data_IF_362381691579
#
_entry.id   IF_362381691579
#
_cell.length_a   1.000
_cell.length_b   1.000
_cell.length_c   1.000
_cell.angle_alpha   90.00
_cell.angle_beta   90.00
_cell.angle_gamma   90.00
#
_symmetry.space_group_name_H-M   'P 1'
#
loop_
_entity.id
_entity.type
_entity.pdbx_description
1 polymer ?
#
# COMPACT_ATOMS: atom_id res chain seq x y z
N UNK A 1 -34.38 12.06 -47.77
CA UNK A 1 -33.40 11.60 -46.52
C UNK A 1 -32.83 12.55 -45.60
N UNK A 2 -32.72 12.96 -44.90
CA UNK A 2 -32.92 14.20 -44.31
C UNK A 2 -31.06 14.60 -43.91
N UNK A 3 -30.45 15.32 -44.18
CA UNK A 3 -28.85 16.19 -44.23
C UNK A 3 -28.77 16.09 -42.30
N UNK A 4 -29.99 16.17 -41.53
CA UNK A 4 -29.63 15.98 -39.94
C UNK A 4 -29.70 14.65 -39.93
N UNK A 5 -30.08 13.87 -40.30
CA UNK A 5 -29.91 12.22 -39.89
C UNK A 5 -28.38 11.56 -39.98
N UNK A 6 -27.84 12.27 -41.28
CA UNK A 6 -26.62 11.32 -41.28
C UNK A 6 -25.02 12.00 -40.52
N UNK A 7 -25.70 13.23 -39.80
CA UNK A 7 -24.26 14.33 -39.02
C UNK A 7 -24.76 13.36 -37.39
N UNK A 8 -26.04 12.97 -37.19
CA UNK A 8 -26.54 12.47 -35.78
C UNK A 8 -25.51 10.70 -35.81
N UNK A 9 -26.29 10.58 -37.32
CA UNK A 9 -25.47 9.02 -37.00
C UNK A 9 -23.63 9.13 -36.91
N UNK A 10 -23.03 9.80 -37.51
CA UNK A 10 -21.42 9.95 -37.49
C UNK A 10 -20.80 10.31 -36.35
N UNK A 11 -21.96 11.34 -35.72
CA UNK A 11 -21.25 11.48 -33.83
C UNK A 11 -21.78 10.22 -33.06
N UNK A 12 -22.51 9.52 -33.15
CA UNK A 12 -22.97 8.73 -32.12
C UNK A 12 -22.04 7.61 -32.72
N UNK A 13 -21.26 7.32 -33.74
CA UNK A 13 -20.54 6.04 -34.31
C UNK A 13 -19.10 6.70 -33.65
N UNK A 14 -18.98 8.10 -33.94
CA UNK A 14 -17.25 8.64 -33.14
C UNK A 14 -17.43 8.56 -31.80
N UNK A 15 -18.40 8.85 -31.03
CA UNK A 15 -18.46 8.91 -29.99
C UNK A 15 -18.55 7.39 -28.96
N UNK A 16 -18.88 6.22 -30.08
CA UNK A 16 -19.04 4.97 -29.73
C UNK A 16 -17.40 4.17 -30.10
N UNK A 17 -17.05 4.67 -30.62
CA UNK A 17 -15.55 4.59 -31.34
C UNK A 17 -14.33 4.84 -29.91
N UNK A 18 -15.02 5.97 -29.35
CA UNK A 18 -14.14 6.87 -28.36
C UNK A 18 -14.26 6.09 -27.12
N UNK A 19 -15.49 5.61 -26.62
CA UNK A 19 -15.63 5.37 -25.45
C UNK A 19 -14.68 3.73 -25.30
N UNK A 20 -14.89 2.72 -26.52
CA UNK A 20 -14.95 1.26 -27.24
C UNK A 20 -13.28 1.84 -27.02
N UNK A 21 -12.76 2.26 -27.57
CA UNK A 21 -10.96 2.56 -27.68
C UNK A 21 -10.43 2.78 -25.96
N UNK A 22 -11.06 3.77 -25.12
CA UNK A 22 -10.94 4.17 -23.81
C UNK A 22 -10.96 2.62 -23.05
N UNK A 23 -12.15 1.88 -22.66
CA UNK A 23 -12.36 0.76 -22.25
C UNK A 23 -11.21 -0.45 -22.47
N UNK A 24 -11.25 -0.84 -23.75
CA UNK A 24 -10.35 -2.00 -24.09
C UNK A 24 -8.86 -1.89 -23.87
N UNK A 25 -8.24 -0.47 -24.00
CA UNK A 25 -7.09 -0.01 -23.22
C UNK A 25 -7.41 0.15 -21.81
N UNK A 26 -8.03 0.03 -20.45
CA UNK A 26 -8.27 0.10 -19.68
C UNK A 26 -8.20 -1.82 -19.06
N UNK A 27 -9.06 -2.20 -20.07
CA UNK A 27 -8.66 -3.86 -19.97
C UNK A 27 -7.37 -4.88 -20.15
N UNK A 28 -7.13 -4.03 -21.31
CA UNK A 28 -5.39 -4.37 -21.55
C UNK A 28 -4.79 -4.08 -20.09
N UNK A 29 -4.77 -2.92 -19.36
CA UNK A 29 -4.06 -2.63 -18.38
C UNK A 29 -4.29 -3.23 -17.09
N UNK A 30 -5.19 -3.64 -17.20
CA UNK A 30 -6.05 -4.27 -15.47
C UNK A 30 -5.33 -6.17 -15.62
N UNK A 31 -5.58 -6.83 -16.88
CA UNK A 31 -5.26 -7.95 -17.25
C UNK A 31 -3.34 -8.00 -16.99
N UNK A 32 -2.55 -6.79 -17.22
CA UNK A 32 -1.19 -7.03 -17.68
C UNK A 32 -0.95 -6.77 -15.92
N UNK A 33 -1.43 -6.01 -15.16
CA UNK A 33 -0.96 -5.97 -13.49
C UNK A 33 -1.56 -6.70 -12.65
N UNK A 34 -2.31 -7.76 -13.12
CA UNK A 34 -3.11 -8.88 -12.56
C UNK A 34 -2.21 -9.68 -11.95
N UNK A 35 -0.85 -9.80 -12.36
CA UNK A 35 0.70 -10.73 -11.83
C UNK A 35 1.39 -10.37 -10.77
N UNK A 36 0.62 -9.23 -10.01
CA UNK A 36 1.47 -8.56 -8.67
C UNK A 36 1.54 -9.40 -7.15
N UNK A 37 0.64 -11.04 -7.67
CA UNK A 37 0.61 -12.04 -6.56
C UNK A 37 2.17 -12.09 -6.34
N UNK A 38 2.65 -11.93 -4.99
CA UNK A 38 4.34 -11.80 -4.59
C UNK A 38 5.30 -11.82 -5.13
N UNK A 39 4.90 -10.62 -6.39
CA UNK A 39 5.98 -9.53 -6.73
C UNK A 39 7.42 -10.07 -6.08
N UNK A 40 8.45 -9.93 -6.64
CA UNK A 40 9.89 -9.65 -6.16
C UNK A 40 10.28 -8.44 -6.54
N UNK A 41 11.02 -7.69 -5.44
CA UNK A 41 11.74 -6.03 -6.02
C UNK A 41 12.20 -6.37 -7.40
N UNK A 42 13.53 -7.68 -7.49
CA UNK A 42 13.67 -7.44 -8.93
C UNK A 42 12.65 -7.54 -10.16
N UNK A 43 11.84 -8.16 -9.67
CA UNK A 43 11.16 -8.50 -11.25
C UNK A 43 10.43 -7.25 -11.45
N UNK A 44 9.56 -6.14 -9.87
CA UNK A 44 9.15 -4.98 -10.20
C UNK A 44 9.84 -3.98 -11.84
N UNK A 45 11.53 -3.68 -10.96
CA UNK A 45 13.02 -2.94 -11.53
C UNK A 45 13.03 -3.78 -12.84
N UNK A 46 12.33 -4.80 -13.11
CA UNK A 46 13.06 -5.35 -14.60
C UNK A 46 11.62 -5.01 -15.59
N UNK A 47 10.81 -4.86 -15.12
CA UNK A 47 9.19 -4.32 -15.47
C UNK A 47 9.66 -2.82 -15.95
N UNK A 48 10.24 -2.17 -14.49
CA UNK A 48 10.30 -0.14 -14.84
C UNK A 48 11.87 -0.18 -16.04
N UNK A 49 12.36 -1.54 -16.01
CA UNK A 49 13.59 -1.12 -16.97
C UNK A 49 13.04 -1.27 -18.33
N UNK A 50 12.20 -2.45 -18.75
CA UNK A 50 11.40 -2.73 -19.87
C UNK A 50 9.85 -2.09 -20.49
N UNK A 51 9.90 -1.25 -19.17
CA UNK A 51 8.84 -0.38 -19.74
C UNK A 51 7.11 -0.66 -20.05
N UNK A 52 7.61 -1.77 -19.01
CA UNK A 52 6.10 -3.24 -19.08
C UNK A 52 4.89 -2.08 -18.54
N UNK A 53 5.29 -1.67 -17.09
CA UNK A 53 4.48 -0.68 -16.08
C UNK A 53 5.73 0.23 -15.16
N UNK A 54 4.85 1.29 -15.21
CA UNK A 54 5.33 2.47 -14.42
C UNK A 54 5.27 2.08 -12.89
N UNK A 55 6.18 3.47 -11.64
CA UNK A 55 6.30 3.53 -10.97
C UNK A 55 4.55 3.88 -9.85
N UNK A 56 3.69 4.28 -10.93
CA UNK A 56 2.71 5.03 -10.83
C UNK A 56 1.56 4.03 -10.87
N UNK A 57 2.04 2.62 -12.40
CA UNK A 57 0.39 1.86 -12.34
C UNK A 57 0.76 0.42 -10.65
N UNK A 58 1.98 0.47 -10.67
CA UNK A 58 2.45 -0.32 -9.18
C UNK A 58 2.12 0.52 -7.84
N UNK A 59 1.98 1.36 -7.76
CA UNK A 59 1.45 2.06 -6.84
C UNK A 59 -0.07 2.40 -6.16
N UNK A 60 -0.72 2.40 -7.47
CA UNK A 60 -1.89 2.31 -8.19
C UNK A 60 -2.38 0.87 -7.69
N UNK A 61 -1.83 -0.02 -7.96
CA UNK A 61 -2.65 -1.47 -8.15
C UNK A 61 -2.64 -1.61 -6.55
N UNK A 62 -1.39 -1.49 -5.64
CA UNK A 62 -1.81 -1.50 -3.97
C UNK A 62 -2.53 -0.93 -3.04
N UNK A 63 -2.91 0.21 -3.79
CA UNK A 63 -3.76 1.32 -3.38
C UNK A 63 -5.24 0.55 -3.39
N UNK A 64 -5.40 -0.23 -5.03
CA UNK A 64 -7.00 -0.76 -5.18
C UNK A 64 -7.04 -2.04 -4.10
N UNK A 65 -5.32 -2.96 -4.40
CA UNK A 65 -6.01 -3.80 -3.35
C UNK A 65 -6.12 -3.53 -1.69
N UNK A 66 -5.84 -2.39 -1.37
CA UNK A 66 -6.16 -1.98 0.13
C UNK A 66 -7.18 -1.55 0.44
N UNK A 67 -7.92 -0.98 -0.84
CA UNK A 67 -9.36 -0.20 -0.90
C UNK A 67 -10.62 -1.74 -0.82
N UNK A 68 -9.94 -3.09 -2.07
CA UNK A 68 -10.87 -3.85 -2.55
C UNK A 68 -10.82 -5.21 -0.64
N UNK A 69 -9.65 -5.58 -0.24
CA UNK A 69 -9.11 -6.34 0.54
C UNK A 69 -9.46 -5.90 1.89
N UNK A 70 -8.47 -4.95 2.39
CA UNK A 70 -8.17 -4.48 3.46
C UNK A 70 -9.51 -3.46 4.25
N UNK A 71 -9.96 -2.20 3.13
CA UNK A 71 -11.08 -1.84 3.49
C UNK A 71 -12.43 -2.10 3.54
N UNK A 72 -12.45 -2.68 2.54
CA UNK A 72 -13.71 -3.64 2.04
C UNK A 72 -13.44 -4.90 2.25
N UNK A 73 -14.32 -5.73 1.10
CA UNK A 73 -14.24 -7.19 1.31
C UNK A 73 -14.17 -8.05 2.82
N UNK A 74 -13.02 -8.88 2.91
CA UNK A 74 -12.27 -8.98 4.05
C UNK A 74 -12.45 -8.23 4.86
N UNK A 75 -12.32 -7.26 4.88
CA UNK A 75 -12.21 -5.83 5.79
C UNK A 75 -11.35 -6.09 7.00
N UNK A 76 -9.61 -6.43 6.45
CA UNK A 76 -8.99 -7.13 7.20
C UNK A 76 -8.50 -6.19 8.35
N UNK A 77 -8.74 -4.65 8.03
CA UNK A 77 -7.76 -3.64 9.30
C UNK A 77 -6.66 -3.50 9.09
N UNK A 78 -6.11 -3.96 8.19
CA UNK A 78 -4.60 -4.00 8.90
C UNK A 78 -3.69 -2.57 8.55
N UNK A 79 -4.34 -1.60 7.41
CA UNK A 79 -4.31 0.02 7.18
C UNK A 79 -4.84 1.12 7.89
N UNK A 80 -4.51 1.84 8.50
CA UNK A 80 -4.85 2.84 9.19
C UNK A 80 -5.23 4.44 8.16
N UNK A 81 -3.69 4.20 7.11
CA UNK A 81 -3.78 5.95 6.82
C UNK A 81 -3.25 5.21 5.42
N UNK A 82 -3.61 5.93 3.95
CA UNK A 82 -2.93 5.58 2.84
C UNK A 82 -2.11 6.92 2.95
N UNK A 83 -0.90 7.15 2.32
CA UNK A 83 -0.38 8.42 2.04
C UNK A 83 -1.19 9.09 0.76
N UNK A 84 -1.32 10.20 1.33
CA UNK A 84 -2.42 10.86 0.35
C UNK A 84 -1.16 11.56 -0.80
N UNK A 85 -0.54 11.35 -1.22
CA UNK A 85 0.89 12.13 -2.05
C UNK A 85 1.66 10.72 -2.70
N UNK A 86 1.15 9.84 -1.92
CA UNK A 86 2.02 8.22 -2.76
C UNK A 86 1.55 8.06 -4.23
N UNK A 87 0.52 8.75 -5.31
CA UNK A 87 0.21 8.75 -6.22
C UNK A 87 1.39 9.84 -6.69
N UNK A 88 1.92 10.98 -6.02
CA UNK A 88 2.34 12.23 -7.06
C UNK A 88 3.80 11.55 -6.74
N UNK A 89 4.45 11.22 -5.38
CA UNK A 89 5.77 10.55 -5.78
C UNK A 89 5.94 9.66 -6.80
N UNK A 90 4.78 8.83 -6.80
CA UNK A 90 5.20 7.80 -8.03
C UNK A 90 5.29 8.40 -9.33
N UNK A 91 4.68 9.23 -9.41
CA UNK A 91 4.44 10.36 -10.68
C UNK A 91 5.99 10.98 -11.03
N UNK A 92 6.68 11.08 -9.79
CA UNK A 92 7.80 12.37 -9.85
C UNK A 92 9.40 10.92 -9.91
N UNK A 93 8.87 9.94 -9.22
CA UNK A 93 9.77 8.37 -9.38
C UNK A 93 9.64 8.08 -11.47
N UNK A 94 8.69 7.95 -11.74
CA UNK A 94 8.41 8.08 -12.91
C UNK A 94 9.49 9.04 -13.92
N UNK A 95 9.31 10.22 -13.71
CA UNK A 95 9.91 11.36 -14.33
C UNK A 95 11.23 11.48 -14.23
N UNK A 96 12.05 10.62 -12.89
CA UNK A 96 13.28 10.41 -12.81
C UNK A 96 13.72 9.09 -13.58
N UNK A 97 13.09 7.88 -13.76
CA UNK A 97 13.41 7.05 -14.75
C UNK A 97 13.09 7.83 -16.18
N UNK A 98 12.22 8.22 -16.67
CA UNK A 98 12.15 9.11 -18.15
C UNK A 98 13.70 9.30 -18.40
N UNK A 99 14.25 9.99 -17.44
CA UNK A 99 15.97 11.26 -17.60
C UNK A 99 16.89 9.67 -17.38
N UNK A 100 16.59 8.66 -17.60
CA UNK A 100 17.54 7.66 -17.35
C UNK A 100 18.47 7.50 -16.16
N UNK A 101 18.39 8.24 -15.20
CA UNK A 101 18.66 8.04 -13.69
C UNK A 101 18.67 6.53 -13.07
N UNK A 102 20.10 6.26 -12.45
CA UNK A 102 20.23 4.89 -11.89
C UNK A 102 18.88 4.71 -10.84
N UNK A 103 18.41 3.69 -10.71
CA UNK A 103 17.70 2.99 -9.60
C UNK A 103 18.77 2.78 -8.36
N UNK A 104 17.88 3.57 -7.18
CA UNK A 104 18.00 2.97 -6.19
C UNK A 104 17.60 1.17 -5.92
N UNK A 105 18.15 0.50 -4.43
CA UNK A 105 17.46 -0.59 -4.46
C UNK A 105 16.38 -0.73 -3.86
N UNK A 106 15.29 0.40 -3.44
CA UNK A 106 14.06 0.46 -3.13
C UNK A 106 13.46 1.06 -4.16
N UNK A 107 14.02 1.56 -5.15
CA UNK A 107 13.68 2.44 -5.72
C UNK A 107 12.13 2.47 -6.90
N UNK A 108 10.67 2.97 -6.65
CA UNK A 108 9.45 2.92 -6.58
C UNK A 108 8.70 1.67 -6.07
N UNK A 109 9.71 1.35 -5.23
CA UNK A 109 8.80 0.09 -3.84
C UNK A 109 8.38 0.23 -3.27
N UNK A 110 6.79 -0.18 -3.00
CA UNK A 110 5.63 0.31 -2.05
C UNK A 110 6.40 -0.43 -0.75
N UNK A 111 6.01 0.16 0.20
CA UNK A 111 6.31 0.11 1.59
C UNK A 111 5.17 0.69 2.41
N UNK A 112 5.18 -0.45 3.55
CA UNK A 112 4.23 0.04 4.75
C UNK A 112 4.97 -0.12 6.17
N UNK A 113 4.42 1.20 6.75
CA UNK A 113 5.34 1.56 8.37
C UNK A 113 4.18 0.71 9.30
N UNK A 114 4.74 0.14 9.93
CA UNK A 114 3.81 0.46 11.50
C UNK A 114 3.66 1.89 12.18
N UNK A 115 2.26 2.30 12.67
CA UNK A 115 1.80 3.51 12.89
C UNK A 115 2.67 3.91 14.13
N UNK A 116 3.49 3.40 14.46
CA UNK A 116 4.22 4.24 15.64
C UNK A 116 6.05 4.76 14.95
N UNK A 117 5.99 4.35 13.64
CA UNK A 117 7.23 5.16 13.37
C UNK A 117 7.02 6.28 12.52
N UNK A 118 7.78 7.57 12.90
CA UNK A 118 7.37 8.99 12.26
C UNK A 118 7.75 8.90 10.99
N UNK A 119 6.99 9.56 10.54
CA UNK A 119 6.88 10.26 8.97
C UNK A 119 6.61 11.70 9.10
N UNK A 120 7.53 12.21 8.41
CA UNK A 120 7.42 13.72 8.47
C UNK A 120 6.78 13.86 7.00
N UNK A 121 5.35 13.87 6.55
CA UNK A 121 4.50 13.97 5.62
C UNK A 121 3.33 14.14 5.84
N UNK A 122 2.13 13.81 5.13
CA UNK A 122 0.70 14.31 5.49
C UNK A 122 -0.10 13.12 6.25
N UNK A 123 0.94 12.38 6.83
CA UNK A 123 0.05 10.91 7.71
C UNK A 123 0.63 11.33 9.49
N UNK A 124 -0.70 11.15 10.30
CA UNK A 124 -0.23 11.23 11.48
C UNK A 124 0.44 9.86 11.95
N UNK A 125 0.99 9.59 13.11
CA UNK A 125 1.83 8.61 14.02
C UNK A 125 0.84 8.57 15.46
N UNK A 126 0.64 7.33 14.92
CA UNK A 126 -0.44 7.89 16.41
C UNK A 126 -0.45 6.55 17.42
N UNK A 127 0.94 5.38 17.34
CA UNK A 127 0.58 4.51 18.13
C UNK A 127 -1.22 3.87 18.22
N UNK A 128 -1.58 3.92 17.20
CA UNK A 128 -3.33 3.51 17.24
C UNK A 128 -4.13 4.15 18.27
N UNK A 129 -3.47 5.20 19.28
CA UNK A 129 -4.47 5.97 19.73
C UNK A 129 -5.11 6.95 19.28
N UNK A 130 -6.12 7.57 19.41
CA UNK A 130 -7.21 8.07 19.42
C UNK A 130 -6.68 9.64 19.87
N UNK A 131 -5.93 9.65 20.86
CA UNK A 131 -5.64 10.67 21.26
C UNK A 131 -4.64 11.55 20.36
N UNK A 132 -3.74 10.73 20.18
CA UNK A 132 -2.34 10.95 18.84
C UNK A 132 -2.93 11.00 17.60
N UNK A 133 -4.60 11.33 17.17
CA UNK A 133 -5.19 10.86 15.43
C UNK A 133 -4.53 12.25 14.91
N UNK A 134 -4.03 13.36 15.60
CA UNK A 134 -3.36 14.60 14.79
C UNK A 134 -1.90 15.15 14.76
N UNK A 135 -1.49 14.08 15.61
CA UNK A 135 -0.30 13.71 15.68
C UNK A 135 0.51 13.91 14.69
N UNK A 136 0.97 15.18 13.74
CA UNK A 136 2.26 15.02 12.92
C UNK A 136 3.61 15.23 13.33
N UNK A 137 4.76 14.18 12.91
CA UNK A 137 6.16 14.34 13.57
C UNK A 137 6.51 15.20 12.55
N UNK A 138 7.56 16.22 13.08
CA UNK A 138 8.07 17.13 12.57
C UNK A 138 9.42 16.61 11.98
N UNK A 139 9.63 15.51 12.17
CA UNK A 139 10.91 14.68 11.20
C UNK A 139 10.61 12.57 11.28
N UNK A 140 10.92 12.82 10.09
CA UNK A 140 10.92 11.22 9.80
C UNK A 140 12.23 10.40 10.89
N UNK A 141 11.56 9.33 11.02
CA UNK A 141 11.89 8.75 12.14
C UNK A 141 13.30 8.19 11.12
N UNK A 142 14.66 7.44 11.47
CA UNK A 142 15.71 7.37 10.93
C UNK A 142 15.49 6.25 9.19
N UNK A 143 14.76 5.09 10.17
CA UNK A 143 14.27 3.98 9.28
C UNK A 143 13.59 4.97 8.31
N UNK A 144 12.02 5.80 8.12
CA UNK A 144 12.01 6.30 7.23
C UNK A 144 12.32 7.07 6.26
N UNK A 145 13.62 7.82 6.53
CA UNK A 145 14.82 8.51 5.82
C UNK A 145 15.31 7.80 5.21
N UNK A 146 15.69 6.75 5.76
CA UNK A 146 16.62 5.52 4.98
C UNK A 146 15.63 4.99 3.98
N UNK A 147 14.33 4.63 3.99
CA UNK A 147 13.33 4.37 2.90
C UNK A 147 13.51 5.15 1.36
N UNK A 148 12.72 6.21 2.11
CA UNK A 148 13.12 7.13 0.82
C UNK A 148 14.36 7.70 0.44
N UNK A 149 15.11 7.45 1.03
CA UNK A 149 16.99 8.21 0.21
C UNK A 149 16.98 6.71 -0.48
N UNK A 150 16.42 5.36 -0.15
CA UNK A 150 16.59 3.83 -1.69
C UNK A 150 15.44 4.25 -2.18
N UNK A 151 15.05 5.53 -2.08
CA UNK A 151 13.75 5.67 -3.17
C UNK A 151 12.37 4.43 -3.67
N UNK A 152 12.23 4.45 -2.02
CA UNK A 152 10.94 3.30 -1.60
C UNK A 152 9.66 4.30 -1.79
N UNK A 153 8.42 4.11 -1.76
CA UNK A 153 7.04 5.12 -1.98
C UNK A 153 6.63 4.05 -0.62
N UNK A 154 6.58 5.05 0.85
CA UNK A 154 5.84 5.34 1.45
C UNK A 154 4.43 5.21 1.51
N UNK A 155 3.86 3.94 1.06
CA UNK A 155 2.35 3.82 1.04
C UNK A 155 1.57 4.09 2.13
N UNK A 156 1.73 3.98 2.95
CA UNK A 156 0.47 4.01 4.41
C UNK A 156 1.55 4.00 5.88
N UNK A 157 0.21 3.92 6.62
CA UNK A 157 0.42 3.45 8.08
C UNK A 157 0.22 2.26 8.60
N UNK A 158 0.37 0.98 8.81
CA UNK A 158 -0.03 0.11 9.36
C UNK A 158 -1.14 0.10 10.76
N UNK A 159 -2.00 -0.63 11.03
CA UNK A 159 -2.25 -1.03 12.17
C UNK A 159 -1.85 -1.62 13.25
N UNK A 160 -1.98 -1.61 14.30
CA UNK A 160 -1.11 -2.13 15.27
C UNK A 160 -1.93 -2.35 16.22
N UNK A 161 -1.51 -3.36 17.75
CA UNK A 161 -1.96 -3.40 18.80
C UNK A 161 -1.59 -1.81 19.54
N UNK A 162 -2.90 -1.45 19.76
CA UNK A 162 -2.14 -0.07 20.69
C UNK A 162 -1.32 0.01 21.85
N UNK A 163 -0.25 0.75 21.49
CA UNK A 163 0.64 1.36 22.16
C UNK A 163 1.86 -0.16 22.42
N UNK A 164 1.71 -0.71 20.83
CA UNK A 164 2.31 -1.70 20.81
C UNK A 164 2.22 -3.14 22.21
N UNK A 165 0.91 -2.82 22.82
CA UNK A 165 0.78 -3.72 24.05
C UNK A 165 1.03 -3.46 25.46
N UNK A 166 1.33 -2.30 24.80
CA UNK A 166 2.26 -1.19 26.66
C UNK A 166 0.87 -1.13 27.49
N UNK A 167 -0.26 -0.84 26.90
CA UNK A 167 -1.32 -0.30 27.22
C UNK A 167 -1.99 -0.31 29.06
N UNK A 168 -1.77 -2.30 28.58
CA UNK A 168 -2.61 -2.80 29.60
C UNK A 168 -2.07 -4.63 29.52
N UNK A 169 -2.48 -5.10 30.64
CA UNK A 169 -2.39 -6.55 30.73
C UNK A 169 -2.88 -7.68 30.03
N UNK A 170 -3.93 -6.89 29.83
CA UNK A 170 -5.43 -7.68 28.96
C UNK A 170 -5.52 -6.92 27.72
N UNK A 171 -4.23 -6.86 26.67
CA UNK A 171 -4.44 -6.09 25.56
C UNK A 171 -4.77 -7.02 24.47
N UNK A 172 -5.86 -6.53 23.59
CA UNK A 172 -5.98 -7.90 22.51
C UNK A 172 -4.95 -7.23 21.29
N UNK A 173 -3.83 -8.22 20.44
CA UNK A 173 -3.25 -8.29 19.67
C UNK A 173 -3.52 -7.95 18.26
N UNK A 174 -3.41 -6.69 17.37
CA UNK A 174 -3.96 -6.21 16.45
C UNK A 174 -5.22 -5.28 16.29
N UNK A 175 -5.35 -5.06 17.93
CA UNK A 175 -6.29 -3.90 17.89
C UNK A 175 -5.67 -2.17 18.33
N UNK A 176 -6.33 -1.48 18.07
CA UNK A 176 -6.44 0.04 18.57
C UNK A 176 -7.41 0.73 18.12
N UNK A 177 -7.65 1.74 19.28
CA UNK A 177 -8.77 2.54 19.41
C UNK A 177 -8.93 3.63 18.07
N UNK A 178 -7.94 3.45 16.78
CA UNK A 178 -8.25 4.22 15.44
C UNK A 178 -8.50 3.02 14.42
N UNK A 179 -7.38 1.74 14.26
CA UNK A 179 -8.17 1.11 13.22
C UNK A 179 -9.10 0.01 13.40
N UNK A 180 -9.63 -0.33 14.90
CA UNK A 180 -9.88 -1.25 15.61
C UNK A 180 -9.54 -2.55 15.21
N UNK A 181 -9.95 -3.93 15.35
CA UNK A 181 -9.36 -4.94 15.10
C UNK A 181 -8.99 -5.92 13.73
N UNK A 182 -7.55 -5.79 13.83
CA UNK A 182 -6.79 -6.56 12.50
C UNK A 182 -7.13 -7.82 12.61
N UNK A 183 -7.62 -8.18 11.13
CA UNK A 183 -7.89 -9.78 11.36
C UNK A 183 -6.94 -10.40 11.19
N UNK A 184 -6.99 -12.16 10.89
CA UNK A 184 -5.61 -12.39 10.46
C UNK A 184 -6.24 -13.12 9.16
N UNK A 185 -5.69 -12.75 7.56
CA UNK A 185 -5.91 -13.07 6.56
C UNK A 185 -6.68 -14.65 5.87
N UNK A 186 -6.14 -15.35 6.56
CA UNK A 186 -5.92 -17.58 6.72
C UNK A 186 -7.38 -17.20 7.59
N UNK A 187 -7.80 -16.81 8.59
CA UNK A 187 -8.82 -17.38 9.11
C UNK A 187 -9.75 -16.16 9.81
N UNK A 188 -10.32 -15.27 9.48
CA UNK A 188 -10.46 -14.20 9.41
C UNK A 188 -11.08 -13.69 11.46
N UNK A 189 -11.76 -14.82 11.83
CA UNK A 189 -12.28 -14.49 13.26
C UNK A 189 -10.89 -14.78 14.33
N UNK A 190 -9.75 -15.12 13.49
CA UNK A 190 -8.78 -14.82 14.64
C UNK A 190 -7.52 -13.54 14.70
N UNK A 191 -7.05 -12.97 15.51
CA UNK A 191 -6.15 -11.93 15.97
C UNK A 191 -4.90 -12.49 15.02
N UNK A 192 -4.31 -11.80 14.71
CA UNK A 192 -2.82 -12.13 13.66
C UNK A 192 -1.84 -12.12 14.72
N UNK A 193 -1.92 -11.77 15.55
CA UNK A 193 -0.76 -11.43 16.80
C UNK A 193 -0.44 -10.33 16.53
N UNK A 194 0.88 -9.70 17.22
CA UNK A 194 1.10 -8.43 17.58
C UNK A 194 2.52 -8.33 18.21
N UNK A 195 3.00 -6.79 18.27
CA UNK A 195 2.13 -5.85 18.04
C UNK A 195 2.14 -5.47 16.51
N UNK A 196 3.06 -5.29 15.90
CA UNK A 196 3.25 -5.37 14.41
C UNK A 196 2.05 -6.00 13.24
N UNK A 197 0.95 -5.97 13.74
CA UNK A 197 0.23 -6.70 13.24
C UNK A 197 -0.56 -6.35 12.02
N UNK A 198 -0.79 -4.84 11.62
CA UNK A 198 -1.19 -4.63 10.46
C UNK A 198 -0.22 -4.58 9.30
N UNK A 199 1.34 -4.64 9.88
CA UNK A 199 2.45 -4.73 8.63
C UNK A 199 2.85 -6.28 8.09
N UNK A 200 2.23 -7.24 9.32
CA UNK A 200 2.38 -8.43 9.01
C UNK A 200 1.34 -9.02 8.06
N UNK A 201 -0.07 -8.70 8.33
CA UNK A 201 -1.24 -9.05 7.61
C UNK A 201 -1.06 -8.28 6.34
N UNK A 202 -0.52 -6.88 5.88
CA UNK A 202 -0.14 -6.42 4.81
C UNK A 202 0.38 -7.07 4.22
N UNK A 203 1.40 -7.93 4.25
CA UNK A 203 2.30 -8.28 3.48
C UNK A 203 2.03 -10.31 3.29
N UNK A 204 1.19 -10.07 4.03
CA UNK A 204 0.52 -11.98 3.57
C UNK A 204 -0.19 -11.43 2.75
N UNK A 205 -1.42 -10.55 2.66
CA UNK A 205 -2.77 -10.09 1.78
C UNK A 205 -2.01 -9.73 0.73
N UNK A 206 -0.57 -9.22 0.14
CA UNK A 206 -0.39 -8.73 -1.07
C UNK A 206 -0.33 -7.64 -1.12
N UNK A 207 -0.48 -6.67 -0.04
CA UNK A 207 -1.06 -5.23 -0.15
C UNK A 207 0.19 -4.22 -0.19
N UNK A 208 1.38 -4.81 0.02
CA UNK A 208 2.67 -3.90 -0.45
C UNK A 208 3.93 -5.17 -0.49
N UNK A 209 4.77 -4.93 -0.98
CA UNK A 209 6.05 -5.66 -1.28
C UNK A 209 6.39 -6.24 -0.07
N UNK A 210 7.10 -4.92 0.87
CA UNK A 210 7.66 -5.13 2.11
C UNK A 210 6.66 -4.46 3.56
N UNK A 211 6.95 -4.41 4.41
CA UNK A 211 6.45 -3.65 5.82
C UNK A 211 7.51 -3.62 7.02
N UNK A 212 7.49 -2.59 7.32
CA UNK A 212 8.55 -2.62 8.45
C UNK A 212 7.73 -2.60 9.82
N UNK A 213 7.63 -3.15 10.84
CA UNK A 213 7.44 -3.63 11.90
C UNK A 213 8.05 -2.76 12.99
N UNK A 214 8.12 -3.24 14.37
CA UNK A 214 8.57 -2.58 15.38
C UNK A 214 8.65 -3.19 16.65
N UNK A 215 9.93 -3.90 17.56
CA UNK A 215 9.80 -5.10 18.19
C UNK A 215 10.77 -4.92 19.29
N UNK A 216 9.88 -4.73 20.85
CA UNK A 216 10.97 -5.03 21.71
C UNK A 216 11.22 -6.54 22.35
N UNK A 217 10.06 -7.08 22.46
CA UNK A 217 9.55 -8.74 22.41
C UNK A 217 8.49 -9.35 21.84
N UNK A 218 9.21 -9.57 20.29
CA UNK A 218 8.16 -10.63 20.16
C UNK A 218 6.86 -10.05 18.62
N UNK A 219 7.12 -8.91 18.95
CA UNK A 219 6.23 -8.01 18.20
C UNK A 219 6.34 -8.17 16.43
N UNK A 220 7.37 -8.36 16.18
CA UNK A 220 7.74 -8.54 14.76
C UNK A 220 7.57 -10.30 14.72
N UNK A 221 8.31 -10.99 14.94
CA UNK A 221 8.42 -12.30 15.06
C UNK A 221 6.87 -13.07 14.95
N UNK A 222 6.08 -13.00 16.35
CA UNK A 222 5.25 -13.20 16.78
C UNK A 222 3.64 -13.00 15.22
N UNK A 223 3.32 -11.86 15.07
CA UNK A 223 2.80 -11.85 13.96
C UNK A 223 3.39 -11.84 12.66
N UNK A 224 4.29 -12.15 12.11
CA UNK A 224 5.07 -13.09 10.97
C UNK A 224 4.72 -14.68 11.03
N UNK A 225 4.91 -14.85 12.04
CA UNK A 225 4.89 -16.59 12.55
C UNK A 225 3.09 -16.94 12.07
N UNK A 226 2.23 -16.26 12.55
CA UNK A 226 0.77 -16.47 12.45
C UNK A 226 0.18 -15.71 11.40
N UNK A 227 1.08 -14.87 10.58
CA UNK A 227 0.66 -14.53 9.06
C UNK A 227 1.47 -15.23 7.78
N UNK A 228 2.07 -16.75 8.20
CA UNK A 228 2.96 -17.17 7.31
C UNK A 228 3.80 -16.48 6.25
N UNK A 229 4.40 -15.20 6.95
CA UNK A 229 5.50 -14.59 6.36
C UNK A 229 6.83 -14.93 6.87
N UNK A 230 8.10 -14.08 6.04
CA UNK A 230 9.29 -13.67 6.77
C UNK A 230 9.05 -12.78 7.44
N UNK A 231 10.18 -12.45 9.10
CA UNK A 231 10.06 -12.00 9.95
C UNK A 231 11.41 -11.94 10.11
N UNK A 232 12.43 -10.41 9.61
CA UNK A 232 13.33 -10.06 10.10
C UNK A 232 13.37 -9.25 11.45
N UNK A 233 14.50 -9.18 12.11
CA UNK A 233 14.67 -8.66 13.60
C UNK A 233 16.14 -8.18 13.32
#
# INVERSE_FOLDING_TARGET
MNKYKMIIINVCIILNASFFSCTKNNENRYNKIQTLNEITISTIHSGYKSKEYSVRDIVSQYIENIQTIDQSGPTLNSIITINPDALNIADSLDNILQLGRPMGLLFGIPVLLKDNINTHDKMPTTGGSRILRDSYPIHDSWVAEKLRQAGAVILGKTNLSEWANYRASFSSSGWSGIGGQTKNPYVLDRNPCGSSSGSAVAVSANLCVSAIGTETWGSIMCPSNANGIVGIK
#
